data_IF_710897080588
#
_entry.id   IF_710897080588
#
_cell.length_a   1.000
_cell.length_b   1.000
_cell.length_c   1.000
_cell.angle_alpha   90.00
_cell.angle_beta   90.00
_cell.angle_gamma   90.00
#
_symmetry.space_group_name_H-M   'P 1'
#
loop_
_entity.id
_entity.type
_entity.pdbx_description
1 polymer ?
#
# COMPACT_ATOMS: atom_id res chain seq x y z
N UNK A 1 28.20 -17.90 -3.84
CA UNK A 1 26.54 -18.57 -3.77
C UNK A 1 26.28 -19.12 -2.71
N UNK A 2 25.00 -17.92 -1.99
CA UNK A 2 24.69 -18.37 -0.99
C UNK A 2 23.37 -19.30 -1.16
N UNK A 3 23.20 -20.18 -1.26
CA UNK A 3 21.69 -20.81 -1.48
C UNK A 3 20.85 -20.62 -0.22
N UNK A 4 20.20 -19.35 0.27
CA UNK A 4 19.06 -19.18 1.15
C UNK A 4 17.81 -19.62 0.45
N UNK A 5 17.23 -20.50 1.05
CA UNK A 5 16.06 -21.42 0.29
C UNK A 5 15.02 -20.19 0.07
N UNK A 6 14.50 -20.02 -1.27
CA UNK A 6 14.05 -18.71 -1.86
C UNK A 6 12.60 -18.69 -0.75
N UNK A 7 12.55 -17.81 -0.27
CA UNK A 7 11.11 -17.66 0.90
C UNK A 7 10.03 -17.59 -0.30
N UNK A 8 9.21 -17.98 -0.23
CA UNK A 8 7.52 -18.12 -1.22
C UNK A 8 7.04 -16.72 -1.37
N UNK A 9 7.28 -16.12 -2.01
CA UNK A 9 6.93 -14.57 -2.30
C UNK A 9 5.66 -15.05 -3.01
N UNK A 10 3.83 -14.67 -2.42
CA UNK A 10 2.78 -14.76 -3.05
C UNK A 10 1.79 -15.25 -1.84
N UNK A 11 2.22 -15.68 -0.83
CA UNK A 11 1.61 -16.13 0.59
C UNK A 11 1.25 -15.14 1.24
N UNK A 12 -0.35 -14.46 0.85
CA UNK A 12 -1.00 -13.71 1.73
C UNK A 12 -0.46 -13.29 3.46
N UNK A 13 -0.52 -14.69 3.88
CA UNK A 13 -0.48 -15.08 5.02
C UNK A 13 0.65 -14.78 5.76
N UNK A 14 1.80 -15.20 5.26
CA UNK A 14 3.21 -15.42 5.16
C UNK A 14 3.80 -13.42 4.88
N UNK A 15 3.44 -13.47 4.07
CA UNK A 15 3.93 -11.81 4.13
C UNK A 15 3.35 -10.61 4.47
N UNK A 16 2.25 -10.78 5.06
CA UNK A 16 1.68 -9.88 5.83
C UNK A 16 0.36 -10.44 6.60
N UNK A 17 1.19 -11.05 7.36
CA UNK A 17 0.06 -11.93 8.75
C UNK A 17 -0.99 -10.63 9.64
N UNK A 18 -0.18 -9.60 9.83
CA UNK A 18 -0.95 -8.64 10.48
C UNK A 18 -1.94 -8.11 9.71
N UNK A 19 -1.89 -8.10 7.94
CA UNK A 19 -3.40 -7.96 7.60
C UNK A 19 -4.53 -8.49 7.16
N UNK A 20 -3.94 -10.21 7.15
CA UNK A 20 -4.78 -11.33 7.36
C UNK A 20 -5.49 -11.50 9.00
N UNK A 21 -4.83 -10.91 10.13
CA UNK A 21 -5.41 -11.17 11.02
C UNK A 21 -6.52 -9.77 10.92
N UNK A 22 -6.17 -8.72 10.32
CA UNK A 22 -7.50 -7.60 11.16
C UNK A 22 -8.91 -8.28 9.75
N UNK A 23 -8.35 -8.92 8.76
CA UNK A 23 -9.39 -8.97 7.68
C UNK A 23 -10.53 -10.55 8.09
N UNK A 24 -9.32 -11.15 9.23
CA UNK A 24 -10.40 -12.60 9.88
C UNK A 24 -11.55 -11.84 10.70
N UNK A 25 -11.73 -10.73 11.13
CA UNK A 25 -12.74 -10.04 12.13
C UNK A 25 -13.75 -9.10 11.21
N UNK A 26 -13.29 -9.00 9.94
CA UNK A 26 -14.66 -8.87 8.93
C UNK A 26 -15.05 -9.25 7.68
N UNK A 27 -14.28 -10.38 7.18
CA UNK A 27 -14.41 -11.16 6.02
C UNK A 27 -14.31 -12.95 6.03
N UNK A 28 -15.60 -13.11 5.64
CA UNK A 28 -15.69 -14.67 6.11
C UNK A 28 -14.16 -15.61 5.16
N UNK A 29 -14.25 -16.54 5.86
CA UNK A 29 -13.27 -17.73 5.17
C UNK A 29 -12.93 -17.72 3.41
N UNK A 30 -14.33 -17.65 2.73
CA UNK A 30 -14.59 -17.51 1.31
C UNK A 30 -14.20 -16.38 0.90
N UNK A 31 -14.48 -15.28 1.24
CA UNK A 31 -13.87 -14.24 1.06
C UNK A 31 -12.54 -13.62 1.26
N UNK A 32 -11.50 -14.24 2.28
CA UNK A 32 -10.25 -14.23 3.05
C UNK A 32 -9.59 -15.16 1.50
N UNK A 33 -10.45 -16.02 0.88
CA UNK A 33 -9.77 -16.76 -0.30
C UNK A 33 -9.48 -16.25 -1.32
N UNK A 34 -10.76 -15.28 -1.60
CA UNK A 34 -10.80 -14.44 -2.70
C UNK A 34 -9.45 -13.51 -3.11
N UNK A 35 -9.16 -12.90 -1.60
CA UNK A 35 -7.93 -11.69 -1.05
C UNK A 35 -6.74 -12.12 -1.45
N UNK A 36 -6.39 -13.85 -1.11
CA UNK A 36 -5.74 -14.43 -0.93
C UNK A 36 -5.07 -15.01 -2.27
N UNK A 37 -5.81 -15.34 -3.19
CA UNK A 37 -6.28 -15.35 -4.73
C UNK A 37 -5.49 -14.12 -5.57
N UNK A 38 -6.08 -13.23 -5.31
CA UNK A 38 -5.81 -11.60 -5.79
C UNK A 38 -4.47 -11.27 -5.23
N UNK A 39 -4.01 -10.86 -3.95
CA UNK A 39 -2.22 -11.36 -3.67
C UNK A 39 -1.69 -11.99 -4.29
N UNK A 40 -1.87 -13.57 -4.47
CA UNK A 40 -1.08 -14.07 -4.72
C UNK A 40 -0.61 -13.89 -6.68
N UNK A 41 -2.03 -13.52 -7.14
CA UNK A 41 -2.00 -12.87 -8.72
C UNK A 41 -0.83 -11.62 -9.02
N UNK A 42 -0.39 -11.20 -8.05
CA UNK A 42 0.42 -10.22 -7.62
C UNK A 42 1.65 -10.09 -7.86
N UNK A 43 1.75 -11.32 -7.04
CA UNK A 43 3.10 -12.12 -6.82
C UNK A 43 4.04 -12.84 -8.33
N UNK A 44 2.98 -12.95 -9.23
CA UNK A 44 3.13 -13.95 -10.77
C UNK A 44 3.23 -12.46 -11.39
N UNK A 45 2.50 -10.90 -11.27
CA UNK A 45 2.91 -9.94 -12.13
C UNK A 45 4.31 -9.45 -11.46
N UNK A 46 5.18 -10.17 -10.26
CA UNK A 46 6.26 -8.82 -9.98
C UNK A 46 5.92 -7.84 -9.30
N UNK A 47 4.80 -7.65 -8.97
CA UNK A 47 4.42 -6.30 -7.89
C UNK A 47 4.51 -6.57 -6.60
N UNK A 48 5.65 -8.03 -6.23
CA UNK A 48 5.64 -7.94 -5.13
C UNK A 48 7.48 -7.98 -5.09
N UNK A 49 8.26 -7.99 -5.99
CA UNK A 49 9.65 -8.12 -5.95
C UNK A 49 10.34 -6.55 -5.88
N UNK A 50 9.50 -5.65 -5.69
CA UNK A 50 10.28 -4.01 -6.15
C UNK A 50 10.06 -3.53 -4.52
N UNK A 51 10.28 -4.26 -3.30
CA UNK A 51 10.45 -3.03 -1.93
C UNK A 51 11.87 -2.96 -2.18
N UNK A 52 12.53 -1.83 -2.38
CA UNK A 52 13.54 -1.29 -2.34
C UNK A 52 14.25 -0.74 -0.93
N UNK A 53 13.49 -1.38 0.08
CA UNK A 53 13.80 -1.54 1.32
C UNK A 53 14.43 -1.93 2.19
N UNK A 54 15.78 -2.08 2.38
CA UNK A 54 16.86 -2.71 2.78
C UNK A 54 16.44 -3.40 4.06
N UNK A 55 16.16 -4.68 4.73
CA UNK A 55 15.80 -5.33 5.21
C UNK A 55 16.50 -6.65 5.84
N UNK A 56 15.79 -6.52 7.43
CA UNK A 56 16.62 -7.53 8.40
C UNK A 56 16.45 -8.98 7.95
N UNK A 57 17.14 -10.35 7.89
CA UNK A 57 16.06 -11.62 8.35
C UNK A 57 15.28 -11.44 9.07
N UNK A 58 14.31 -12.72 8.73
CA UNK A 58 13.06 -12.82 9.44
C UNK A 58 11.52 -11.75 9.67
N UNK A 59 12.12 -10.24 9.50
CA UNK A 59 10.78 -9.62 9.08
C UNK A 59 9.68 -9.89 8.48
N UNK A 60 8.54 -9.44 8.53
CA UNK A 60 7.43 -9.57 8.06
C UNK A 60 7.62 -8.93 6.53
N UNK A 61 7.03 -9.56 5.37
CA UNK A 61 7.76 -8.65 3.94
C UNK A 61 6.65 -7.41 3.70
N UNK A 62 5.50 -7.58 4.14
CA UNK A 62 4.65 -6.51 4.05
C UNK A 62 4.62 -5.43 2.81
N UNK A 63 4.51 -6.22 1.49
CA UNK A 63 5.04 -5.60 0.33
C UNK A 63 3.50 -4.72 0.00
N UNK A 64 4.16 -3.64 -0.69
CA UNK A 64 3.00 -2.96 -1.27
C UNK A 64 1.74 -2.68 -1.11
N UNK A 65 1.36 -3.95 -2.23
CA UNK A 65 -0.22 -4.63 -2.53
C UNK A 65 -0.95 -4.43 -0.73
N UNK A 66 -0.12 -5.70 -0.06
CA UNK A 66 -0.39 -6.07 1.29
C UNK A 66 -0.79 -4.09 2.06
N UNK A 67 0.02 -3.48 2.21
CA UNK A 67 0.04 -2.22 2.67
C UNK A 67 -0.54 -1.19 2.11
N UNK A 68 -1.06 -1.30 1.23
CA UNK A 68 -2.54 -0.32 0.64
C UNK A 68 -3.51 -0.38 0.81
N UNK A 69 -3.60 -2.35 0.81
CA UNK A 69 -4.89 -2.33 1.29
C UNK A 69 -5.45 -2.53 3.26
N UNK A 70 -3.80 -2.36 3.85
CA UNK A 70 -3.72 -2.19 5.32
C UNK A 70 -4.65 -0.89 5.22
N UNK A 71 -4.06 0.26 4.47
CA UNK A 71 -4.08 1.88 4.55
C UNK A 71 -5.75 1.83 4.64
N UNK A 72 -6.08 0.96 3.40
CA UNK A 72 -7.76 0.64 3.11
C UNK A 72 -8.44 0.67 4.32
N UNK A 73 -7.97 -0.30 4.65
CA UNK A 73 -8.95 -1.59 5.82
C UNK A 73 -8.89 -0.41 6.80
N UNK A 74 -8.07 1.02 7.28
CA UNK A 74 -8.06 1.32 8.82
C UNK A 74 -8.08 2.82 8.08
N UNK A 75 -8.19 3.34 7.26
CA UNK A 75 -8.27 4.57 6.71
C UNK A 75 -9.44 5.15 6.02
N UNK A 76 -10.05 3.85 5.52
CA UNK A 76 -11.22 4.25 4.30
C UNK A 76 -12.32 3.69 5.38
N UNK A 77 -13.18 3.99 5.54
CA UNK A 77 -14.57 4.16 7.02
C UNK A 77 -15.64 2.99 6.24
N UNK A 78 -15.13 2.10 5.07
CA UNK A 78 -16.19 1.21 4.80
C UNK A 78 -15.07 -0.06 4.66
N UNK A 79 -15.00 -1.58 4.97
CA UNK A 79 -14.43 -2.03 4.17
C UNK A 79 -15.32 -2.82 3.32
N UNK A 80 -14.32 -2.51 1.84
CA UNK A 80 -15.02 -3.04 1.08
C UNK A 80 -13.99 -4.09 -0.02
N UNK A 81 -15.09 -5.30 0.32
CA UNK A 81 -14.08 -6.66 -0.39
C UNK A 81 -13.72 -6.61 -1.96
N UNK A 82 -14.54 -6.04 -2.91
CA UNK A 82 -14.24 -5.47 -4.17
C UNK A 82 -13.01 -4.65 -4.39
N UNK A 83 -13.04 -3.16 -3.82
CA UNK A 83 -11.97 -2.72 -3.40
C UNK A 83 -10.65 -2.91 -3.34
N UNK A 84 -10.54 -4.11 -1.73
CA UNK A 84 -9.34 -4.17 -1.32
C UNK A 84 -8.84 -5.18 -2.58
N UNK A 85 -9.47 -6.33 -3.46
CA UNK A 85 -9.46 -7.43 -4.43
C UNK A 85 -8.45 -6.32 -5.36
N UNK A 86 -9.32 -5.37 -6.06
CA UNK A 86 -8.86 -4.19 -6.69
C UNK A 86 -7.53 -3.68 -6.44
N UNK A 87 -7.34 -3.50 -5.60
CA UNK A 87 -5.88 -2.83 -4.85
C UNK A 87 -4.81 -3.64 -4.61
N UNK A 88 -4.94 -4.91 -4.31
CA UNK A 88 -4.28 -6.21 -4.28
C UNK A 88 -4.11 -6.34 -5.78
N UNK A 89 -4.42 -6.23 -6.91
CA UNK A 89 -4.12 -6.66 -8.08
C UNK A 89 -3.65 -5.28 -8.96
N UNK A 90 -3.87 -4.50 -8.82
CA UNK A 90 -3.50 -3.39 -9.25
C UNK A 90 -2.88 -1.80 -8.30
N UNK A 91 -2.24 -2.03 -7.18
CA UNK A 91 -2.58 -0.89 -5.89
C UNK A 91 -1.37 0.06 -6.66
N UNK A 92 -0.55 0.48 -8.26
CA UNK A 92 -0.33 1.58 -8.37
C UNK A 92 -0.79 2.50 -9.46
N UNK A 93 -1.95 1.70 -10.29
CA UNK A 93 -2.45 1.75 -11.82
C UNK A 93 -4.07 1.53 -11.32
N UNK A 94 -4.20 1.61 -9.90
CA UNK A 94 -5.68 1.67 -9.91
C UNK A 94 -6.43 2.90 -10.08
N UNK A 95 -7.70 2.87 -11.02
CA UNK A 95 -8.77 3.97 -11.20
C UNK A 95 -9.49 4.38 -10.18
N UNK A 96 -9.77 3.92 -9.03
CA UNK A 96 -10.24 3.86 -7.57
C UNK A 96 -9.54 4.78 -6.77
N UNK A 97 -10.16 6.42 -6.66
CA UNK A 97 -9.47 7.31 -6.02
C UNK A 97 -9.36 7.10 -4.61
N UNK A 98 -9.91 6.01 -3.46
CA UNK A 98 -9.47 5.52 -2.28
C UNK A 98 -8.12 4.87 -2.55
N UNK A 99 -7.86 4.24 -3.52
CA UNK A 99 -7.05 3.10 -3.82
C UNK A 99 -5.33 4.22 -4.29
N UNK A 100 -6.06 5.31 -5.09
CA UNK A 100 -4.94 6.10 -5.28
C UNK A 100 -4.26 7.39 -4.22
N UNK A 101 -5.22 7.12 -3.10
CA UNK A 101 -4.34 8.32 -2.62
C UNK A 101 -4.00 7.55 -1.25
N UNK A 102 -4.44 5.76 -0.70
CA UNK A 102 -3.75 4.97 -0.29
C UNK A 102 -2.48 4.57 -0.97
N UNK A 103 -2.45 4.73 -2.25
CA UNK A 103 -0.74 4.51 -2.47
C UNK A 103 0.26 5.24 -2.76
N UNK A 104 -0.86 7.10 -2.83
CA UNK A 104 0.20 7.94 -2.59
C UNK A 104 0.26 8.02 -1.24
N UNK A 105 -0.23 8.13 -0.06
CA UNK A 105 -0.35 8.16 1.10
C UNK A 105 1.35 7.00 1.74
N UNK A 106 0.99 5.80 1.43
CA UNK A 106 2.33 5.13 1.33
C UNK A 106 3.68 5.47 0.97
N UNK A 107 3.71 5.83 -0.29
CA UNK A 107 4.20 6.59 -1.26
C UNK A 107 5.16 7.82 -0.34
N UNK A 108 4.29 8.52 0.16
CA UNK A 108 4.74 10.09 0.75
C UNK A 108 5.44 9.65 2.52
N UNK A 109 4.82 8.21 2.91
CA UNK A 109 4.86 7.96 4.10
C UNK A 109 6.87 7.09 3.83
N UNK A 110 7.23 6.37 2.99
CA UNK A 110 8.32 5.55 3.10
C UNK A 110 9.21 6.34 1.86
N UNK A 111 8.89 7.90 1.56
CA UNK A 111 9.82 9.00 0.88
C UNK A 111 11.24 8.74 1.38
N UNK A 112 11.37 9.16 2.61
CA UNK A 112 12.53 8.81 3.65
C UNK A 112 13.34 7.80 3.42
N UNK A 113 12.57 6.32 3.19
CA UNK A 113 13.44 5.25 3.12
C UNK A 113 13.72 4.96 1.64
N UNK A 114 13.58 5.68 0.54
CA UNK A 114 14.06 5.70 -0.79
C UNK A 114 14.95 6.07 -1.19
N UNK A 115 16.30 5.14 -1.63
CA UNK A 115 17.44 6.29 -1.80
C UNK A 115 17.35 6.67 -3.24
N UNK A 116 16.25 7.87 -3.34
CA UNK A 116 16.04 8.33 -4.05
C UNK A 116 16.56 10.19 -4.33
N UNK A 117 16.80 11.22 -5.20
CA UNK A 117 17.07 12.15 -5.01
C UNK A 117 15.96 13.16 -4.84
N UNK A 118 15.98 14.58 -4.44
CA UNK A 118 15.10 15.32 -3.80
C UNK A 118 14.55 16.01 -5.12
N UNK A 119 15.14 15.81 -6.05
CA UNK A 119 14.00 16.20 -7.02
C UNK A 119 12.70 15.01 -7.41
N UNK A 120 13.55 13.62 -7.46
CA UNK A 120 11.96 12.63 -7.30
C UNK A 120 11.11 12.77 -6.46
N UNK A 121 11.81 12.86 -4.97
CA UNK A 121 10.95 13.37 -3.58
C UNK A 121 9.82 14.87 -3.91
N UNK A 122 10.08 15.65 -4.29
CA UNK A 122 9.28 16.96 -4.83
C UNK A 122 8.49 16.65 -5.71
N UNK A 123 8.90 15.90 -6.66
CA UNK A 123 8.09 15.33 -7.58
C UNK A 123 6.69 14.62 -7.56
N UNK A 124 7.10 13.52 -6.37
CA UNK A 124 5.97 12.54 -5.41
C UNK A 124 5.38 13.61 -4.50
N UNK A 125 5.76 14.69 -4.09
CA UNK A 125 4.78 15.48 -3.40
C UNK A 125 3.68 16.23 -3.77
N UNK A 126 4.64 17.17 -5.32
CA UNK A 126 3.60 17.91 -6.15
C UNK A 126 2.47 16.83 -7.05
N UNK A 127 2.75 15.51 -6.98
CA UNK A 127 1.91 14.58 -7.57
C UNK A 127 0.62 14.64 -6.11
N UNK A 128 0.95 14.24 -5.28
CA UNK A 128 0.01 13.98 -3.83
C UNK A 128 -0.40 15.37 -3.89
N UNK A 129 0.08 16.51 -3.49
CA UNK A 129 -0.84 18.13 -3.92
C UNK A 129 -1.67 18.13 -5.19
N UNK A 130 -1.46 17.61 -6.29
CA UNK A 130 -2.37 17.53 -7.05
C UNK A 130 -3.73 16.62 -6.81
N UNK A 131 -3.09 15.41 -6.62
CA UNK A 131 -4.09 14.45 -6.24
C UNK A 131 -4.97 14.90 -5.15
N UNK A 132 -4.21 15.43 -4.05
CA UNK A 132 -5.75 15.62 -3.20
C UNK A 132 -6.88 16.99 -3.70
N UNK A 133 -6.06 17.73 -4.68
CA UNK A 133 -7.40 18.96 -5.00
C UNK A 133 -8.05 18.35 -5.88
N UNK A 134 -8.43 16.70 -6.78
CA UNK A 134 -8.51 16.26 -7.94
C UNK A 134 -9.36 15.18 -7.29
N UNK A 135 -9.60 14.58 -6.18
CA UNK A 135 -10.48 13.50 -5.23
C UNK A 135 -11.43 14.53 -5.17
N UNK A 136 -12.57 14.05 -5.15
CA UNK A 136 -13.80 15.39 -4.48
C UNK A 136 -14.66 13.88 -3.98
N UNK A 137 -14.43 13.00 -3.71
CA UNK A 137 -15.44 11.92 -3.27
C UNK A 137 -14.98 11.77 -1.70
N UNK A 138 -16.69 12.10 -1.47
CA UNK A 138 -16.57 12.88 0.40
C UNK A 138 -15.93 10.83 1.18
N UNK A 139 -16.48 10.00 0.28
CA UNK A 139 -15.92 8.95 0.98
C UNK A 139 -14.68 8.60 1.53
N UNK A 140 -13.59 9.88 0.49
CA UNK A 140 -12.24 9.71 1.03
C UNK A 140 -11.60 10.59 1.69
N UNK A 141 -12.21 11.24 2.49
CA UNK A 141 -12.21 12.13 3.20
C UNK A 141 -11.15 12.40 4.30
N UNK A 142 -11.02 11.05 5.15
CA UNK A 142 -9.86 10.41 5.86
C UNK A 142 -8.94 10.39 5.13
N UNK A 143 -8.79 9.96 4.08
CA UNK A 143 -7.72 9.48 3.61
C UNK A 143 -7.02 10.96 3.05
N UNK A 144 -7.45 11.78 2.96
CA UNK A 144 -7.41 12.90 2.20
C UNK A 144 -7.00 13.70 3.49
N UNK A 145 -7.16 14.20 4.46
CA UNK A 145 -6.79 14.50 5.80
C UNK A 145 -5.65 13.93 6.37
N UNK A 146 -5.49 12.84 6.28
CA UNK A 146 -4.27 12.05 6.50
C UNK A 146 -2.82 12.28 5.47
N UNK A 147 -3.53 12.17 4.03
CA UNK A 147 -2.48 12.60 2.79
C UNK A 147 -1.85 13.91 3.10
N UNK A 148 -2.73 15.47 3.20
CA UNK A 148 -2.41 16.28 3.89
C UNK A 148 -1.35 16.79 4.58
N UNK A 149 -2.05 15.98 6.24
CA UNK A 149 -1.19 16.36 7.07
C UNK A 149 0.21 15.13 6.84
N UNK A 150 0.59 14.33 6.10
CA UNK A 150 1.97 13.68 5.77
C UNK A 150 2.34 14.73 5.08
N UNK A 151 1.75 15.19 3.78
CA UNK A 151 2.78 16.23 2.86
C UNK A 151 2.94 17.33 4.05
N UNK A 152 1.95 17.86 4.64
CA UNK A 152 2.79 18.70 5.08
C UNK A 152 3.68 18.64 6.47
N UNK A 153 3.83 17.03 6.61
CA UNK A 153 5.22 17.18 7.66
C UNK A 153 6.01 16.99 6.56
N UNK A 154 6.15 16.33 5.45
CA UNK A 154 7.74 15.68 4.92
C UNK A 154 7.65 17.66 4.55
N UNK A 155 7.26 18.49 4.24
CA UNK A 155 7.59 19.83 3.66
C UNK A 155 8.44 20.57 4.80
N UNK A 156 7.91 20.60 6.02
CA UNK A 156 8.65 21.21 7.40
C UNK A 156 10.02 20.57 7.05
N UNK A 157 10.46 19.61 6.77
CA UNK A 157 12.06 18.66 6.50
C UNK A 157 12.59 19.34 5.41
N UNK A 158 11.85 19.86 4.09
CA UNK A 158 12.25 20.52 3.23
C UNK A 158 12.36 21.83 2.90
N UNK A 159 12.07 22.82 4.02
CA UNK A 159 11.84 23.90 4.13
C UNK A 159 13.32 24.80 4.59
#
# INVERSE_FOLDING_TARGET
MSNHPGRTIGILDEDAPALIRALRGIFSESQLNQLREAYSHSAQNELLEHSSVTRKEKQSFNPLPARICRILLTEYDKPDLSLLISALKNPLNNPHPAVQLASMLDTIRHLHMMNKDDSYKLARLNEACSLLKSVTDPECQKLKELLGATIERYQRFYS
#
